data_IF_519195647442
#
_entry.id   IF_519195647442
#
_cell.length_a   1.000
_cell.length_b   1.000
_cell.length_c   1.000
_cell.angle_alpha   90.00
_cell.angle_beta   90.00
_cell.angle_gamma   90.00
#
_symmetry.space_group_name_H-M   'P 1'
#
loop_
_entity.id
_entity.type
_entity.pdbx_description
1 polymer ?
#
# COMPACT_ATOMS: atom_id res chain seq x y z
N UNK A 1 21.43 -15.12 29.95
CA UNK A 1 21.10 -16.27 28.54
C UNK A 1 19.95 -15.97 27.97
N UNK A 2 18.78 -14.87 28.71
CA UNK A 2 17.46 -14.37 27.95
C UNK A 2 17.93 -12.97 27.40
N UNK A 3 18.89 -12.74 26.97
CA UNK A 3 19.64 -11.48 26.16
C UNK A 3 19.84 -12.02 25.01
N UNK A 4 20.57 -12.92 25.13
CA UNK A 4 20.93 -13.08 23.42
C UNK A 4 19.80 -13.61 22.45
N UNK A 5 19.06 -14.29 22.65
CA UNK A 5 18.11 -14.58 22.05
C UNK A 5 17.14 -13.57 21.57
N UNK A 6 17.12 -12.56 21.91
CA UNK A 6 16.58 -10.82 21.19
C UNK A 6 17.26 -10.49 20.33
N UNK A 7 18.51 -10.69 20.31
CA UNK A 7 19.30 -9.95 18.98
C UNK A 7 19.49 -10.45 17.72
N UNK A 8 19.50 -12.17 18.10
CA UNK A 8 19.77 -12.66 16.71
C UNK A 8 18.09 -13.01 16.08
N UNK A 9 17.16 -12.81 16.80
CA UNK A 9 15.57 -12.67 16.28
C UNK A 9 15.32 -11.34 15.78
N UNK A 10 16.10 -9.93 15.84
CA UNK A 10 15.97 -8.93 15.12
C UNK A 10 17.11 -8.78 13.79
N UNK A 11 18.02 -9.54 14.11
CA UNK A 11 19.33 -9.32 12.90
C UNK A 11 18.60 -10.32 11.65
N UNK A 12 17.76 -11.52 12.14
CA UNK A 12 17.42 -12.44 11.37
C UNK A 12 16.06 -11.94 10.32
N UNK A 13 15.13 -11.09 11.06
CA UNK A 13 14.18 -10.08 10.45
C UNK A 13 14.66 -9.37 9.88
N UNK A 14 15.90 -8.37 10.46
CA UNK A 14 16.37 -7.33 9.14
C UNK A 14 16.86 -8.06 7.81
N UNK A 15 17.33 -8.88 8.51
CA UNK A 15 18.28 -9.95 6.75
C UNK A 15 16.81 -10.50 5.89
N UNK A 16 15.78 -10.80 6.52
CA UNK A 16 14.85 -11.71 6.04
C UNK A 16 13.62 -9.81 4.63
N UNK A 17 13.76 -9.47 5.84
CA UNK A 17 13.29 -8.17 5.46
C UNK A 17 13.85 -6.95 4.00
N UNK A 18 15.45 -6.91 4.59
CA UNK A 18 16.74 -6.91 3.05
C UNK A 18 16.45 -7.60 2.16
N UNK A 19 15.68 -9.11 1.98
CA UNK A 19 16.10 -10.46 0.96
C UNK A 19 14.58 -10.13 0.24
N UNK A 20 13.75 -9.78 1.03
CA UNK A 20 12.37 -9.49 0.42
C UNK A 20 12.62 -8.05 -0.35
N UNK A 21 12.72 -6.98 0.53
CA UNK A 21 13.06 -5.75 -0.43
C UNK A 21 13.59 -5.65 -1.94
N UNK A 22 14.83 -6.40 -1.85
CA UNK A 22 15.63 -7.31 -3.16
C UNK A 22 14.85 -7.85 -4.50
N UNK A 23 13.86 -8.72 -3.77
CA UNK A 23 13.25 -9.36 -4.90
C UNK A 23 11.93 -8.75 -5.36
N UNK A 24 11.64 -7.82 -4.90
CA UNK A 24 10.24 -7.04 -5.40
C UNK A 24 10.38 -5.93 -6.46
N UNK A 25 12.03 -5.57 -5.78
CA UNK A 25 12.59 -4.47 -6.51
C UNK A 25 12.83 -5.48 -8.05
N UNK A 26 13.44 -6.13 -7.96
CA UNK A 26 13.62 -6.89 -9.10
C UNK A 26 12.43 -7.44 -9.66
N UNK A 27 11.48 -7.63 -9.17
CA UNK A 27 10.22 -7.95 -9.90
C UNK A 27 9.56 -6.97 -10.75
N UNK A 28 9.64 -5.88 -10.01
CA UNK A 28 9.46 -4.40 -10.83
C UNK A 28 10.41 -4.19 -11.93
N UNK A 29 11.52 -4.41 -11.97
CA UNK A 29 12.62 -3.88 -13.08
C UNK A 29 12.61 -5.22 -13.75
N UNK A 30 12.13 -6.28 -13.65
CA UNK A 30 11.61 -7.27 -14.90
C UNK A 30 10.42 -6.83 -15.31
N UNK A 31 9.35 -5.89 -15.06
CA UNK A 31 8.18 -5.69 -15.38
C UNK A 31 8.36 -4.97 -16.48
N UNK A 32 9.44 -4.24 -16.00
CA UNK A 32 9.67 -2.50 -16.73
C UNK A 32 10.65 -2.67 -17.99
N UNK A 33 11.45 -3.93 -17.59
CA UNK A 33 12.61 -4.18 -19.33
C UNK A 33 11.66 -5.41 -19.99
N UNK A 34 10.38 -6.09 -19.04
CA UNK A 34 9.73 -6.49 -20.26
C UNK A 34 8.71 -5.38 -20.98
N UNK A 35 8.51 -4.83 -20.56
CA UNK A 35 7.83 -3.46 -21.20
C UNK A 35 8.53 -2.57 -22.31
N UNK A 36 9.46 -2.27 -22.14
CA UNK A 36 10.89 -1.61 -22.52
C UNK A 36 11.00 -2.11 -23.97
N UNK A 37 10.65 -3.77 -23.86
CA UNK A 37 11.25 -4.22 -25.26
C UNK A 37 9.67 -4.80 -25.39
N UNK A 38 8.87 -4.16 -25.80
CA UNK A 38 7.35 -4.32 -26.10
C UNK A 38 7.31 -2.88 -27.22
N UNK A 39 6.79 -2.54 -28.38
CA UNK A 39 6.38 -1.62 -28.83
C UNK A 39 5.26 -1.20 -28.40
N UNK A 40 5.15 0.20 -28.78
CA UNK A 40 4.35 0.85 -27.91
C UNK A 40 3.75 2.43 -28.92
N UNK A 41 2.50 2.32 -29.08
CA UNK A 41 2.44 3.67 -29.45
C UNK A 41 2.57 4.78 -29.00
N UNK A 42 2.32 6.04 -29.29
CA UNK A 42 2.59 7.74 -28.53
C UNK A 42 1.23 7.56 -27.59
N UNK A 43 0.08 7.39 -27.49
CA UNK A 43 -0.80 7.54 -26.92
C UNK A 43 -0.72 6.33 -25.59
N UNK A 44 -0.20 4.99 -25.30
CA UNK A 44 0.16 4.45 -24.76
C UNK A 44 1.36 4.60 -24.17
N UNK A 45 2.21 5.89 -24.38
CA UNK A 45 3.00 6.20 -23.73
C UNK A 45 2.85 7.42 -23.01
N UNK A 46 1.77 8.32 -23.44
CA UNK A 46 1.00 9.19 -22.84
C UNK A 46 0.79 8.67 -21.08
N UNK A 47 -0.29 7.52 -21.82
CA UNK A 47 -1.24 6.86 -20.75
C UNK A 47 -0.33 7.11 -19.31
N UNK A 48 0.80 5.60 -19.84
CA UNK A 48 1.43 5.63 -18.82
C UNK A 48 2.23 6.81 -18.30
N UNK A 49 2.49 7.89 -19.06
CA UNK A 49 3.59 8.90 -17.95
C UNK A 49 2.87 9.45 -16.99
N UNK A 50 1.58 9.69 -17.37
CA UNK A 50 0.17 9.88 -16.16
C UNK A 50 -0.16 8.99 -15.85
N UNK A 51 0.44 7.49 -15.65
CA UNK A 51 0.08 6.65 -14.63
C UNK A 51 -1.35 6.02 -14.50
N UNK A 52 -2.29 5.90 -16.17
CA UNK A 52 -3.21 6.18 -16.55
C UNK A 52 -3.31 4.84 -17.38
N UNK A 53 -2.36 3.74 -17.52
CA UNK A 53 -2.21 3.01 -18.40
C UNK A 53 -3.94 1.90 -18.58
N UNK A 54 -4.49 1.36 -19.12
CA UNK A 54 -5.98 0.35 -18.66
C UNK A 54 -5.25 -1.13 -18.04
N UNK A 55 -6.23 -1.28 -16.86
CA UNK A 55 -5.50 -2.35 -16.32
C UNK A 55 -6.96 -3.47 -17.51
N UNK A 56 -6.25 -4.72 -17.52
CA UNK A 56 -7.12 -5.49 -17.80
C UNK A 56 -8.34 -6.43 -16.58
N UNK A 57 -9.54 -6.70 -16.65
CA UNK A 57 -10.01 -6.57 -15.83
C UNK A 57 -10.26 -7.86 -15.30
N UNK A 58 -10.03 -8.40 -13.99
CA UNK A 58 -9.41 -9.83 -13.64
C UNK A 58 -7.98 -10.58 -14.20
N UNK A 59 -7.29 -9.88 -15.45
CA UNK A 59 -5.74 -9.99 -14.54
C UNK A 59 -5.47 -10.40 -13.38
N UNK A 60 -3.99 -11.25 -13.02
CA UNK A 60 -3.35 -11.30 -12.10
C UNK A 60 -2.19 -10.07 -11.70
N UNK A 61 -2.39 -9.65 -9.94
CA UNK A 61 -1.72 -8.88 -9.82
C UNK A 61 -0.36 -8.19 -9.87
N UNK A 62 -0.36 -7.34 -10.60
CA UNK A 62 1.02 -6.57 -11.12
C UNK A 62 1.99 -7.14 -10.51
N UNK A 63 3.28 -6.53 -11.11
CA UNK A 63 4.59 -6.49 -9.41
C UNK A 63 4.40 -5.59 -8.92
N UNK A 64 3.96 -4.02 -9.45
CA UNK A 64 3.58 -2.73 -8.68
C UNK A 64 2.46 -3.50 -7.69
N UNK A 65 1.59 -3.90 -7.52
CA UNK A 65 0.68 -3.44 -7.14
C UNK A 65 0.71 -5.31 -5.81
N UNK A 66 1.52 -5.97 -5.83
CA UNK A 66 2.06 -6.82 -4.76
C UNK A 66 2.84 -6.08 -4.13
N UNK A 67 3.82 -5.86 -4.71
CA UNK A 67 4.74 -4.95 -3.94
C UNK A 67 3.94 -3.81 -2.56
N UNK A 68 2.97 -3.35 -3.35
CA UNK A 68 2.30 -2.46 -2.48
C UNK A 68 1.41 -2.94 -1.23
N UNK A 69 0.95 -4.30 -1.50
CA UNK A 69 0.35 -5.09 -0.89
C UNK A 69 1.56 -5.31 0.69
N UNK A 70 2.32 -5.56 0.32
CA UNK A 70 3.41 -6.22 1.15
C UNK A 70 3.89 -4.99 1.47
N UNK A 71 4.01 -3.51 1.35
CA UNK A 71 4.17 -2.34 2.18
C UNK A 71 3.23 -1.62 2.96
N UNK A 72 1.74 -1.96 2.46
CA UNK A 72 1.00 -1.88 3.62
C UNK A 72 0.60 -2.68 4.90
N UNK A 73 1.21 -4.11 4.43
CA UNK A 73 1.12 -5.14 5.52
C UNK A 73 1.93 -4.97 6.49
N UNK A 74 3.28 -4.37 5.90
CA UNK A 74 4.36 -3.97 6.44
C UNK A 74 4.89 -2.93 7.25
N UNK A 75 3.34 -1.68 7.37
CA UNK A 75 3.31 -0.89 7.78
C UNK A 75 4.10 0.31 7.93
N UNK A 76 4.37 -0.02 6.28
CA UNK A 76 5.11 1.16 5.51
C UNK A 76 3.35 2.93 5.50
N UNK A 77 4.39 3.74 5.03
CA UNK A 77 3.13 4.85 4.64
C UNK A 77 4.05 4.94 3.58
N UNK A 78 2.51 5.93 2.76
CA UNK A 78 2.75 5.92 1.05
C UNK A 78 4.24 6.82 0.95
N UNK A 79 4.46 7.69 1.79
CA UNK A 79 5.89 8.67 1.12
C UNK A 79 6.95 7.38 1.40
N UNK A 80 7.00 6.77 1.81
CA UNK A 80 8.14 5.31 2.14
C UNK A 80 7.93 4.37 0.92
N UNK A 81 6.78 4.33 0.65
CA UNK A 81 6.52 3.21 -0.50
C UNK A 81 7.48 4.31 -1.79
N UNK A 82 6.63 5.41 -1.94
CA UNK A 82 7.17 6.50 -2.81
C UNK A 82 8.55 6.82 -3.13
N UNK A 83 9.20 6.53 -2.30
CA UNK A 83 10.70 6.89 -1.81
C UNK A 83 11.35 5.72 -2.37
N UNK A 84 11.05 4.79 -2.47
CA UNK A 84 11.94 3.15 -2.87
C UNK A 84 11.79 3.48 -4.04
N UNK A 85 10.19 3.73 -5.14
CA UNK A 85 10.60 4.11 -6.03
C UNK A 85 11.35 5.14 -6.70
N UNK A 86 11.61 6.37 -6.19
CA UNK A 86 12.64 7.24 -6.00
C UNK A 86 13.91 6.54 -6.28
N UNK A 87 14.42 5.92 -5.54
CA UNK A 87 15.40 5.58 -4.73
C UNK A 87 15.71 4.05 -6.14
N UNK A 88 15.25 3.97 -6.52
CA UNK A 88 14.92 2.87 -7.44
C UNK A 88 15.30 2.94 -8.85
N UNK A 89 14.50 4.08 -9.38
CA UNK A 89 14.64 4.75 -10.21
C UNK A 89 16.18 5.92 -10.85
N UNK A 90 16.43 6.62 -9.16
CA UNK A 90 17.87 7.08 -9.29
C UNK A 90 19.25 6.01 -9.51
N UNK A 91 19.17 4.71 -9.10
CA UNK A 91 19.95 3.75 -9.01
C UNK A 91 20.27 3.33 -10.56
N UNK A 92 19.05 2.87 -11.01
CA UNK A 92 18.99 2.67 -12.66
C UNK A 92 19.26 3.32 -13.27
N UNK A 93 19.21 5.01 -13.12
CA UNK A 93 19.54 5.86 -13.91
C UNK A 93 21.04 6.56 -13.86
N UNK A 94 21.76 6.12 -12.62
CA UNK A 94 22.94 5.82 -12.61
C UNK A 94 23.95 5.37 -13.09
N UNK A 95 23.86 3.99 -13.00
CA UNK A 95 24.47 2.77 -13.34
C UNK A 95 24.08 2.21 -14.83
N UNK A 96 23.24 3.13 -15.43
CA UNK A 96 22.64 3.19 -16.91
C UNK A 96 23.76 4.49 -17.47
N UNK A 97 23.75 5.55 -16.70
CA UNK A 97 24.71 6.58 -17.27
C UNK A 97 26.58 6.51 -16.95
N UNK A 98 26.67 5.37 -16.18
CA UNK A 98 27.89 5.02 -15.87
C UNK A 98 28.52 4.24 -17.37
N UNK A 99 27.22 3.36 -17.45
CA UNK A 99 28.06 1.84 -18.64
C UNK A 99 27.35 2.72 -20.44
N UNK A 100 27.39 4.00 -19.94
CA UNK A 100 26.57 4.32 -21.75
C UNK A 100 27.39 4.76 -22.43
N UNK A 101 28.20 5.00 -23.68
CA UNK A 101 28.80 6.19 -24.89
C UNK A 101 27.52 6.83 -24.85
N UNK A 102 28.18 8.46 -25.11
CA UNK A 102 27.16 9.54 -25.04
C UNK A 102 26.20 9.47 -26.47
N UNK A 103 25.64 8.66 -26.69
CA UNK A 103 24.93 8.64 -28.41
C UNK A 103 23.53 8.23 -28.14
N UNK A 104 22.64 9.42 -29.08
CA UNK A 104 21.11 9.79 -29.35
C UNK A 104 20.67 8.82 -28.80
N UNK A 105 20.60 7.62 -29.06
CA UNK A 105 19.93 6.50 -29.16
C UNK A 105 19.34 6.09 -27.14
N UNK A 106 20.30 6.62 -26.60
CA UNK A 106 19.57 6.32 -24.79
C UNK A 106 18.47 7.01 -24.48
N UNK A 107 17.80 8.25 -25.52
CA UNK A 107 17.40 9.12 -24.65
C UNK A 107 15.98 8.69 -24.65
N UNK A 108 15.54 7.90 -26.00
CA UNK A 108 14.33 6.91 -26.14
C UNK A 108 14.06 6.23 -24.67
N UNK A 109 15.22 5.20 -24.68
CA UNK A 109 14.89 4.21 -23.69
C UNK A 109 14.94 4.65 -22.18
N UNK A 110 15.42 6.23 -21.95
CA UNK A 110 15.28 6.76 -20.85
C UNK A 110 13.83 7.28 -20.15
N UNK A 111 12.88 8.08 -21.69
CA UNK A 111 12.33 8.46 -20.98
C UNK A 111 11.24 7.76 -21.05
N UNK A 112 11.43 5.94 -21.89
CA UNK A 112 10.29 5.00 -21.32
C UNK A 112 10.56 4.05 -20.33
N UNK A 113 11.44 4.21 -19.52
CA UNK A 113 11.90 3.88 -18.23
C UNK A 113 11.39 4.76 -17.45
N UNK A 114 11.51 6.17 -17.48
CA UNK A 114 10.64 6.60 -16.55
C UNK A 114 9.04 6.70 -16.79
N UNK A 115 8.71 6.42 -18.10
CA UNK A 115 6.99 5.90 -18.11
C UNK A 115 6.41 5.00 -17.75
N UNK A 116 7.27 3.73 -17.62
CA UNK A 116 7.24 2.62 -17.06
C UNK A 116 6.94 2.82 -15.83
N UNK A 117 7.93 3.31 -14.93
CA UNK A 117 8.58 3.78 -13.67
C UNK A 117 7.09 4.76 -12.71
N UNK A 118 6.66 4.94 -13.84
CA UNK A 118 6.02 6.27 -13.60
C UNK A 118 4.57 5.49 -13.50
N UNK A 119 4.17 4.42 -14.22
CA UNK A 119 2.96 3.93 -14.50
C UNK A 119 3.39 2.78 -12.91
N UNK A 120 4.25 2.38 -12.45
CA UNK A 120 4.18 1.40 -11.64
C UNK A 120 3.82 1.87 -10.35
N UNK A 121 4.69 3.42 -10.00
CA UNK A 121 4.17 3.78 -9.18
C UNK A 121 3.02 4.38 -8.74
N UNK A 122 2.14 4.77 -10.05
CA UNK A 122 0.51 5.02 -9.82
C UNK A 122 0.02 3.67 -9.49
N UNK A 123 0.52 2.80 -10.31
CA UNK A 123 -0.42 1.33 -9.64
C UNK A 123 0.11 1.20 -8.36
N UNK A 124 1.23 1.57 -7.77
CA UNK A 124 1.01 1.02 -6.25
C UNK A 124 0.46 2.16 -5.09
N UNK A 125 0.19 3.00 -5.58
CA UNK A 125 -0.03 4.02 -4.78
C UNK A 125 -1.69 3.71 -4.66
N UNK A 126 -2.30 3.45 -5.82
CA UNK A 126 -4.05 3.37 -5.98
C UNK A 126 -3.73 2.09 -5.06
N UNK A 127 -3.34 0.57 -5.45
CA UNK A 127 -3.53 0.30 -4.44
C UNK A 127 -3.25 -0.15 -3.41
N UNK A 128 -1.99 0.75 -2.82
CA UNK A 128 -1.82 0.78 -1.47
C UNK A 128 -2.85 1.75 -0.61
N UNK A 129 -3.59 2.38 -1.32
CA UNK A 129 -4.50 3.41 -0.59
C UNK A 129 -6.12 2.52 -0.79
N UNK A 130 -6.29 1.58 -1.78
CA UNK A 130 -7.43 1.21 -1.92
C UNK A 130 -7.16 0.04 0.00
N UNK A 131 -6.12 -0.78 -0.05
CA UNK A 131 -5.96 -1.87 0.81
C UNK A 131 -5.73 -0.66 2.47
N UNK A 132 -5.17 0.09 2.62
CA UNK A 132 -5.58 0.77 3.87
C UNK A 132 -6.88 1.39 4.15
N UNK A 133 -7.56 1.73 2.97
CA UNK A 133 -8.97 2.04 3.55
C UNK A 133 -9.90 1.10 3.49
N UNK A 134 -9.61 -0.43 2.42
CA UNK A 134 -10.32 -1.41 3.43
C UNK A 134 -9.88 -1.67 4.51
N UNK A 135 -8.61 -1.70 5.30
CA UNK A 135 -8.57 -2.53 6.52
C UNK A 135 -9.11 -1.43 7.42
N UNK A 136 -9.40 -0.13 7.13
CA UNK A 136 -9.64 1.12 7.98
C UNK A 136 -11.04 1.00 8.19
N UNK A 137 -11.83 0.62 7.04
CA UNK A 137 -13.40 0.38 6.70
C UNK A 137 -13.58 -0.90 7.98
N UNK A 138 -12.76 -2.55 7.87
CA UNK A 138 -13.33 -3.14 8.30
C UNK A 138 -13.31 -3.00 9.89
N UNK A 139 -12.09 -2.15 10.27
CA UNK A 139 -11.88 -1.84 11.45
C UNK A 139 -12.89 -1.20 11.97
N UNK A 140 -13.31 0.03 11.45
CA UNK A 140 -14.68 0.71 11.87
C UNK A 140 -15.72 0.21 11.97
N UNK A 141 -16.21 -1.02 11.50
CA UNK A 141 -17.32 -1.96 11.25
C UNK A 141 -17.26 -3.08 12.43
N UNK A 142 -16.15 -3.20 12.84
CA UNK A 142 -15.72 -3.99 13.94
C UNK A 142 -15.97 -3.39 15.15
N UNK A 143 -15.48 -2.18 14.97
CA UNK A 143 -15.74 -1.33 16.26
C UNK A 143 -17.21 -0.95 16.17
N UNK A 144 -17.74 -0.68 15.32
CA UNK A 144 -18.72 0.01 15.37
C UNK A 144 -19.97 -1.49 16.08
N UNK A 145 -20.01 -2.99 15.32
CA UNK A 145 -20.48 -3.52 16.23
C UNK A 145 -20.89 -3.86 17.98
N UNK A 146 -19.03 -3.68 17.98
CA UNK A 146 -18.68 -3.58 19.27
C UNK A 146 -19.11 -2.84 20.36
N UNK A 147 -19.50 -2.07 19.58
CA UNK A 147 -20.01 -0.62 21.09
C UNK A 147 -21.23 -0.71 20.55
N UNK A 148 -22.00 -1.41 20.00
CA UNK A 148 -23.50 -1.09 19.83
C UNK A 148 -24.18 -1.71 21.30
N UNK A 149 -23.41 -2.83 21.36
CA UNK A 149 -24.15 -4.16 22.64
C UNK A 149 -24.16 -3.01 24.43
N UNK A 150 -22.32 -2.08 24.43
CA UNK A 150 -22.62 -1.81 25.66
C UNK A 150 -23.63 -0.92 25.37
N UNK A 151 -23.95 0.05 24.36
CA UNK A 151 -24.60 1.34 24.53
C UNK A 151 -26.20 0.82 24.49
N UNK A 152 -26.21 0.15 23.81
CA UNK A 152 -27.56 -0.65 24.39
C UNK A 152 -28.39 -0.91 25.75
N UNK A 153 -27.26 -2.02 26.33
CA UNK A 153 -27.03 -2.20 27.41
C UNK A 153 -27.01 -1.06 28.75
N UNK A 154 -26.73 0.27 28.27
CA UNK A 154 -26.86 1.49 28.97
C UNK A 154 -28.22 2.04 28.66
N UNK A 155 -28.29 2.09 27.51
CA UNK A 155 -30.07 2.90 27.13
C UNK A 155 -30.91 2.42 27.92
N UNK A 156 -30.94 0.61 28.34
CA UNK A 156 -31.91 -0.14 28.60
C UNK A 156 -32.21 0.37 30.10
N UNK A 157 -31.04 0.14 31.01
CA UNK A 157 -30.41 0.78 32.33
C UNK A 157 -31.36 1.72 32.61
N UNK A 158 -30.75 3.14 31.76
CA UNK A 158 -31.37 4.37 31.82
C UNK A 158 -32.73 4.25 31.60
N UNK A 159 -33.86 3.62 30.65
CA UNK A 159 -34.87 3.76 30.80
C UNK A 159 -35.48 2.88 31.57
N UNK A 160 -35.17 1.69 32.39
CA UNK A 160 -35.72 1.35 33.27
C UNK A 160 -35.32 2.18 34.58
N UNK A 161 -33.98 2.89 34.59
CA UNK A 161 -34.19 3.67 36.04
C UNK A 161 -35.10 4.54 35.78
N UNK A 162 -35.45 5.17 34.74
CA UNK A 162 -36.47 6.56 34.72
C UNK A 162 -37.57 5.94 34.77
N UNK A 163 -38.55 4.52 34.02
CA UNK A 163 -39.44 4.20 34.26
C UNK A 163 -39.95 4.20 36.06
N UNK A 164 -38.67 3.52 36.84
CA UNK A 164 -38.74 3.13 37.97
C UNK A 164 -39.12 4.82 39.11
N UNK A 165 -38.30 5.71 38.59
CA UNK A 165 -38.36 7.10 39.32
C UNK A 165 -39.76 8.24 38.56
N UNK A 166 -40.23 7.31 37.58
CA UNK A 166 -41.98 7.86 37.19
C UNK A 166 -42.89 7.25 38.28
N UNK A 167 -42.43 5.88 38.74
CA UNK A 167 -43.41 5.04 39.63
C UNK A 167 -43.46 5.45 40.84
N UNK A 168 -42.11 5.46 41.29
CA UNK A 168 -42.12 6.38 42.57
C UNK A 168 -42.56 7.39 43.19
N UNK A 169 -42.56 8.43 42.05
CA UNK A 169 -43.48 10.05 42.45
C UNK A 169 -45.07 9.63 42.62
N UNK A 170 -45.31 8.41 41.77
CA UNK A 170 -46.93 7.96 41.59
C UNK A 170 -47.54 7.69 42.76
N UNK A 171 -46.37 6.92 43.56
CA UNK A 171 -46.68 6.13 44.57
C UNK A 171 -46.79 7.35 46.09
N UNK A 172 -46.14 8.46 45.96
CA UNK A 172 -45.76 9.53 46.70
C UNK A 172 -47.20 10.39 46.71
N UNK A 173 -47.89 10.45 45.46
CA UNK A 173 -48.62 11.59 45.57
C UNK A 173 -49.99 11.02 45.75
N UNK A 174 -50.12 9.64 46.18
CA UNK A 174 -51.99 8.97 46.49
C UNK A 174 -51.42 8.52 48.03
#
# INVERSE_FOLDING_TARGET
AQREFGSASTTAAKHMKSLALRNHARQILDAVAKDLSTSQSKEAQTEKSLGQAPQLIGAPATAAQTHALLRAQSGFDINQLAAEYRALRASVLRLWGDDAPPESTHLKDVIRFNEAIDQALAESIAFFSAEVDQARNLFLGMLGHDLRNPLQTIQMTASYLTALNAGAKVTEAA
#
